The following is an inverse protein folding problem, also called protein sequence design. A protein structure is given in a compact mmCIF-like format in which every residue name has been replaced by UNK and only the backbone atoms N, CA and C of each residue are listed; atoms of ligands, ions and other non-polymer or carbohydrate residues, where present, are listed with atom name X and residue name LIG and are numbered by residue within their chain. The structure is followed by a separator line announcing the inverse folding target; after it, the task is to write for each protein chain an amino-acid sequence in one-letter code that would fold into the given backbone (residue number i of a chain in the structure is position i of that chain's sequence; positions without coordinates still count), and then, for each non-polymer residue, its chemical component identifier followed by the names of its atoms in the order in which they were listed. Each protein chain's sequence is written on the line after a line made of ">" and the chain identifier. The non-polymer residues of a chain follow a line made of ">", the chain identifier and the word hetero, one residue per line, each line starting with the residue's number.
data_IF_515356277592
#
_entry.id   IF_515356277592
#
_cell.length_a   1.000
_cell.length_b   1.000
_cell.length_c   1.000
_cell.angle_alpha   90.00
_cell.angle_beta   90.00
_cell.angle_gamma   90.00
#
_symmetry.space_group_name_H-M   'P 1'
#
loop_
_entity.id
_entity.type
_entity.pdbx_description
1 polymer ?
#
# COMPACT_ATOMS: atom_id res chain seq x y z
N UNK A 1 -11.58 6.73 -11.77
CA UNK A 1 -10.59 5.91 -12.82
C UNK A 1 -10.25 4.74 -12.34
N UNK A 2 -9.96 3.50 -12.71
CA UNK A 2 -9.76 2.32 -12.70
C UNK A 2 -7.53 2.34 -12.47
N UNK A 3 -7.35 1.60 -11.21
CA UNK A 3 -6.10 1.31 -10.94
C UNK A 3 -5.81 -0.09 -12.11
N UNK A 4 -4.15 0.68 -12.88
CA UNK A 4 -3.85 -0.11 -14.24
C UNK A 4 -2.95 -0.72 -13.93
N UNK A 5 -2.70 -1.36 -12.43
CA UNK A 5 -1.82 -2.08 -12.14
C UNK A 5 -2.36 -2.61 -11.11
N UNK A 6 -1.67 -4.40 -10.63
CA UNK A 6 -2.14 -5.07 -9.73
C UNK A 6 -1.90 -4.33 -8.01
N UNK A 7 -2.74 -4.62 -7.10
CA UNK A 7 -2.38 -4.25 -5.82
C UNK A 7 -1.09 -4.45 -5.27
N UNK A 8 -0.66 -6.25 -5.89
CA UNK A 8 0.93 -6.21 -5.58
C UNK A 8 2.04 -5.44 -6.04
N UNK A 9 1.74 -4.84 -7.18
CA UNK A 9 2.84 -4.08 -7.83
C UNK A 9 2.78 -2.83 -7.02
N UNK A 10 1.37 -2.14 -6.94
CA UNK A 10 1.06 -0.76 -6.10
C UNK A 10 1.95 -0.74 -4.79
N UNK A 11 2.10 -1.94 -3.91
CA UNK A 11 2.23 -1.81 -2.49
C UNK A 11 3.77 -2.44 -2.66
N UNK A 12 4.59 -3.05 -3.58
CA UNK A 12 6.13 -3.30 -3.86
C UNK A 12 6.69 -1.81 -4.23
N UNK A 13 6.21 -1.12 -5.42
CA UNK A 13 6.63 0.64 -5.77
C UNK A 13 6.53 1.17 -4.22
N UNK A 14 5.33 1.21 -3.62
CA UNK A 14 4.99 1.97 -2.12
C UNK A 14 5.90 2.11 -1.19
N UNK A 15 6.58 0.40 -1.18
CA UNK A 15 7.45 -0.16 -0.01
C UNK A 15 8.99 0.67 -0.65
N UNK A 16 8.87 0.65 -1.65
CA UNK A 16 10.43 0.85 -2.36
C UNK A 16 10.66 2.32 -2.43
N UNK A 17 9.78 2.86 -2.11
CA UNK A 17 10.12 4.74 -1.84
C UNK A 17 10.39 4.97 -0.73
N UNK A 18 11.55 5.43 -0.59
CA UNK A 18 12.69 5.27 0.40
C UNK A 18 11.71 6.53 1.57
N UNK A 19 12.43 6.22 3.01
CA UNK A 19 11.77 6.78 3.98
C UNK A 19 11.24 8.23 4.73
N UNK A 20 11.68 9.38 3.14
CA UNK A 20 11.44 10.27 3.61
C UNK A 20 9.85 11.09 3.73
N UNK A 21 9.21 10.02 3.62
CA UNK A 21 7.78 10.50 3.80
C UNK A 21 6.55 8.93 4.20
N UNK A 22 5.50 9.05 4.92
CA UNK A 22 4.91 7.73 5.61
C UNK A 22 4.21 7.42 4.62
N UNK A 23 4.52 6.00 4.72
CA UNK A 23 4.08 5.09 3.95
C UNK A 23 2.43 5.44 3.17
N UNK A 24 1.66 5.73 3.87
CA UNK A 24 0.08 6.36 3.32
C UNK A 24 0.83 7.38 2.12
N UNK A 25 1.33 8.07 1.98
CA UNK A 25 1.86 9.05 1.76
C UNK A 25 2.30 8.56 -0.03
N UNK A 26 3.34 7.51 0.15
CA UNK A 26 3.71 6.99 -0.47
C UNK A 26 2.86 6.41 -1.62
N UNK A 27 2.12 5.37 -1.02
CA UNK A 27 0.62 4.57 -1.07
C UNK A 27 -0.17 5.76 -2.01
N UNK A 28 -0.56 6.72 -1.52
CA UNK A 28 -0.88 7.52 -2.34
C UNK A 28 -0.81 8.08 -3.60
N UNK A 29 0.56 8.44 -3.66
CA UNK A 29 1.27 8.63 -4.95
C UNK A 29 1.17 7.83 -5.82
N UNK A 30 1.49 6.38 -5.31
CA UNK A 30 1.65 5.73 -6.40
C UNK A 30 0.50 5.13 -6.79
N UNK A 31 -0.62 5.28 -6.27
CA UNK A 31 -2.33 4.95 -6.57
C UNK A 31 -2.67 5.94 -7.47
N UNK A 32 -2.50 7.04 -7.37
CA UNK A 32 -2.47 7.93 -8.77
C UNK A 32 -1.67 8.10 -9.96
N UNK A 33 -0.41 7.74 -9.28
CA UNK A 33 0.48 7.16 -10.72
C UNK A 33 -0.17 6.00 -11.62
N UNK A 34 -0.89 5.28 -11.05
CA UNK A 34 -1.15 4.25 -11.60
C UNK A 34 -2.57 3.92 -11.59
N UNK A 35 -3.29 5.47 -12.34
CA UNK A 35 -4.67 5.70 -12.73
C UNK A 35 -5.73 5.26 -11.45
N UNK A 36 -5.66 4.87 -10.39
CA UNK A 36 -6.43 4.90 -9.23
C UNK A 36 -6.52 6.21 -8.66
N UNK A 37 -7.97 5.59 -7.72
CA UNK A 37 -8.06 7.21 -7.19
C UNK A 37 -8.21 6.33 -5.68
N UNK A 38 -9.07 7.44 -4.83
CA UNK A 38 -9.23 8.06 -3.49
C UNK A 38 -9.97 6.34 -3.08
N UNK A 39 -11.00 5.46 -4.12
CA UNK A 39 -11.32 4.45 -3.49
C UNK A 39 -10.00 3.22 -3.33
N UNK A 40 -9.48 3.53 -4.30
CA UNK A 40 -8.33 2.35 -4.56
C UNK A 40 -7.35 2.51 -3.89
N UNK A 41 -6.86 3.68 -3.16
CA UNK A 41 -6.26 4.08 -1.96
C UNK A 41 -6.82 3.04 -0.57
N UNK A 42 -8.17 3.72 -0.75
CA UNK A 42 -8.73 3.51 0.75
C UNK A 42 -9.00 1.51 0.88
N UNK A 43 -8.67 0.93 -0.35
CA UNK A 43 -9.71 -0.44 -0.21
C UNK A 43 -8.11 -0.90 0.36
N UNK A 44 -6.84 -0.47 -0.60
CA UNK A 44 -5.15 -0.88 -0.10
C UNK A 44 -5.04 -0.32 1.41
N UNK A 45 -5.32 0.77 1.54
CA UNK A 45 -4.58 1.23 3.24
C UNK A 45 -5.46 0.22 3.75
N UNK A 46 -6.36 -0.14 4.28
CA UNK A 46 -7.73 -0.89 5.04
C UNK A 46 -6.91 -2.00 5.43
N UNK A 47 -6.74 -2.77 4.41
CA UNK A 47 -5.86 -4.29 4.26
C UNK A 47 -4.79 -3.99 5.30
N UNK A 48 -3.74 -3.30 4.62
CA UNK A 48 -2.75 -3.07 5.44
C UNK A 48 -3.05 -2.78 6.80
N UNK A 49 -3.84 -1.72 7.63
CA UNK A 49 -4.20 -1.11 8.44
C UNK A 49 -4.82 -2.55 9.52
N UNK A 50 -5.25 -3.26 8.71
CA UNK A 50 -6.19 -4.38 9.00
C UNK A 50 -5.35 -5.48 10.09
N UNK A 51 -3.96 -5.43 8.87
CA UNK A 51 -3.08 -6.41 9.10
C UNK A 51 -2.20 -5.94 10.00
N UNK A 52 -1.64 -5.07 10.16
CA UNK A 52 -1.03 -3.96 11.34
C UNK A 52 -1.48 -4.26 12.33
N UNK A 53 -2.60 -3.94 12.71
CA UNK A 53 -3.15 -3.87 13.93
C UNK A 53 -3.05 -5.75 14.72
N UNK A 54 -3.94 -6.59 13.46
CA UNK A 54 -3.83 -8.41 13.97
C UNK A 54 -2.14 -8.54 14.55
N UNK A 55 -1.32 -7.69 13.95
CA UNK A 55 0.13 -8.50 14.06
C UNK A 55 0.92 -7.33 14.70
N UNK A 56 0.39 -6.54 15.18
CA UNK A 56 1.57 -5.54 16.28
C UNK A 56 2.47 -4.70 14.96
N UNK A 57 1.95 -4.71 14.19
CA UNK A 57 3.16 -4.57 13.16
C UNK A 57 3.06 -3.04 12.90
N UNK A 58 4.02 -2.56 12.13
CA UNK A 58 4.42 -1.16 11.69
C UNK A 58 3.31 -1.43 9.80
N UNK A 59 3.22 -0.08 9.44
CA UNK A 59 2.51 -0.81 8.11
C UNK A 59 3.16 -0.64 7.60
N UNK A 60 4.33 -0.72 6.97
CA UNK A 60 5.63 -1.24 6.16
C UNK A 60 5.83 -2.79 6.60
N UNK A 61 6.38 -2.99 7.55
CA UNK A 61 6.08 -4.34 8.01
C UNK A 61 4.86 -5.10 7.34
N UNK A 62 3.41 -4.42 7.19
CA UNK A 62 2.15 -4.89 7.03
C UNK A 62 1.99 -4.89 5.53
N UNK A 63 2.77 -3.84 5.09
CA UNK A 63 2.42 -4.27 3.56
C UNK A 63 3.74 -5.53 2.73
N UNK A 64 4.48 -5.39 3.72
CA UNK A 64 5.27 -6.46 3.11
C UNK A 64 5.24 -7.88 3.52
N UNK A 65 4.21 -7.86 4.95
CA UNK A 65 3.60 -9.42 5.44
C UNK A 65 2.40 -9.63 3.92
N UNK A 66 1.68 -8.66 3.67
CA UNK A 66 0.96 -8.95 2.68
C UNK A 66 1.39 -9.31 1.42
N UNK A 67 2.19 -9.13 0.52
CA UNK A 67 2.95 -9.33 -0.25
C UNK A 67 3.46 -10.84 -0.21
N UNK A 68 4.11 -11.37 1.30
CA UNK A 68 4.62 -12.65 1.28
C UNK A 68 3.61 -13.55 1.39
N UNK A 69 2.44 -13.41 1.71
CA UNK A 69 1.29 -14.40 2.34
C UNK A 69 0.39 -14.91 1.58
N UNK A 70 1.47 -15.77 0.50
CA UNK A 70 0.93 -16.12 -0.90
C UNK A 70 1.47 -17.72 -0.52
#
# INVERSE_FOLDING_TARGET
>A
MALHRSRETVLREALSLRHEEPFERALGRVVRRHGGDYADYLAIIADVRELARARRMDLRGAARALLNAR
#
